data_IF_520432869894
#
_entry.id   IF_520432869894
#
_cell.length_a   1.000
_cell.length_b   1.000
_cell.length_c   1.000
_cell.angle_alpha   90.00
_cell.angle_beta   90.00
_cell.angle_gamma   90.00
#
_symmetry.space_group_name_H-M   'P 1'
#
loop_
_entity.id
_entity.type
_entity.pdbx_description
1 polymer ?
#
# COMPACT_ATOMS: atom_id res chain seq x y z
N UNK A 1 4.55 14.68 -0.59
CA UNK A 1 5.12 16.19 0.22
C UNK A 1 6.29 16.80 -0.78
N UNK A 2 6.86 16.30 -2.10
CA UNK A 2 7.21 17.31 -2.68
C UNK A 2 6.58 18.34 -4.08
N UNK A 3 5.58 17.19 -4.24
CA UNK A 3 4.21 17.89 -4.82
C UNK A 3 3.45 19.25 -3.84
N UNK A 4 3.23 18.98 -2.56
CA UNK A 4 2.72 19.54 -1.87
C UNK A 4 3.59 21.10 -1.25
N UNK A 5 4.84 20.81 -1.30
CA UNK A 5 5.76 21.91 -1.02
C UNK A 5 5.84 22.75 -2.78
N UNK A 6 5.83 22.28 -3.78
CA UNK A 6 5.70 23.17 -4.87
C UNK A 6 4.42 24.13 -5.06
N UNK A 7 3.62 23.21 -4.43
CA UNK A 7 1.72 24.02 -5.00
C UNK A 7 1.95 25.46 -3.54
N UNK A 8 2.67 24.70 -2.22
CA UNK A 8 2.57 25.62 -0.88
C UNK A 8 3.40 26.86 -1.30
N UNK A 9 4.37 26.81 -2.26
CA UNK A 9 5.06 28.17 -2.29
C UNK A 9 4.52 29.15 -3.61
N UNK A 10 3.05 28.73 -4.32
CA UNK A 10 2.35 29.31 -4.96
C UNK A 10 1.20 29.82 -4.30
N UNK A 11 0.81 29.12 -2.81
CA UNK A 11 -0.27 28.99 -2.31
C UNK A 11 -0.33 29.09 -1.19
N UNK A 12 -1.30 30.13 -0.11
CA UNK A 12 -1.33 30.10 1.20
C UNK A 12 -1.40 28.79 1.56
N UNK A 13 -0.99 28.41 2.94
CA UNK A 13 -0.64 26.62 3.73
C UNK A 13 -2.54 26.25 3.82
N UNK A 14 -3.16 27.05 4.07
CA UNK A 14 -4.89 26.90 4.29
C UNK A 14 -5.61 26.55 2.68
N UNK A 15 -5.16 27.12 1.81
CA UNK A 15 -5.48 27.11 0.49
C UNK A 15 -4.71 25.14 -0.14
N UNK A 16 -3.70 25.15 0.33
CA UNK A 16 -2.76 23.86 -0.31
C UNK A 16 -3.54 22.69 0.80
N UNK A 17 -3.67 23.14 2.17
CA UNK A 17 -4.24 22.03 3.01
C UNK A 17 -5.90 21.63 2.23
N UNK A 18 -6.80 23.11 2.24
CA UNK A 18 -8.32 22.14 1.52
C UNK A 18 -7.88 21.32 -0.08
N UNK A 19 -6.78 21.61 -0.83
CA UNK A 19 -6.70 21.14 -1.88
C UNK A 19 -6.02 19.31 -1.90
N UNK A 20 -5.46 19.03 -0.76
CA UNK A 20 -4.70 17.97 -0.66
C UNK A 20 -5.53 17.45 0.34
N UNK A 21 -6.86 17.54 0.49
CA UNK A 21 -7.56 16.99 1.88
C UNK A 21 -8.97 16.33 1.07
N UNK A 22 -9.27 16.98 -0.62
CA UNK A 22 -10.06 16.32 -1.65
C UNK A 22 -9.19 14.60 -2.15
N UNK A 23 -8.41 14.84 -1.78
CA UNK A 23 -7.53 13.25 -1.95
C UNK A 23 -7.68 12.32 -1.61
N UNK A 24 -7.63 11.93 -0.02
CA UNK A 24 -8.35 10.97 0.76
C UNK A 24 -10.15 10.98 0.58
N UNK A 25 -10.93 11.78 0.38
CA UNK A 25 -12.17 11.64 -0.01
C UNK A 25 -12.41 11.29 -1.25
N UNK A 26 -11.52 11.49 -2.46
CA UNK A 26 -11.75 10.93 -3.34
C UNK A 26 -11.51 8.79 -3.64
N UNK A 27 -10.29 9.11 -2.54
CA UNK A 27 -9.86 7.59 -2.11
C UNK A 27 -10.78 6.82 -1.49
N UNK A 28 -11.24 7.68 -0.41
CA UNK A 28 -12.50 7.05 0.24
C UNK A 28 -14.21 6.85 -0.79
N UNK A 29 -14.09 7.68 -1.77
CA UNK A 29 -14.91 7.41 -2.46
C UNK A 29 -14.50 5.82 -3.75
N UNK A 30 -13.46 6.13 -4.23
CA UNK A 30 -13.07 5.27 -4.78
C UNK A 30 -13.14 3.41 -4.42
N UNK A 31 -12.78 3.43 -2.84
CA UNK A 31 -12.76 2.71 -1.87
C UNK A 31 -14.03 1.79 -2.19
N UNK A 32 -15.10 2.95 -1.78
CA UNK A 32 -16.66 2.46 -1.87
C UNK A 32 -17.06 1.22 -3.00
N UNK A 33 -16.35 1.51 -3.85
CA UNK A 33 -16.82 1.03 -5.86
C UNK A 33 -15.66 0.06 -5.96
N UNK A 34 -14.61 -0.43 -5.13
CA UNK A 34 -13.67 -1.39 -5.32
C UNK A 34 -14.71 -2.33 -4.98
N UNK A 35 -14.34 -3.44 -5.89
CA UNK A 35 -14.52 -4.91 -5.27
C UNK A 35 -14.24 -5.46 -3.98
N UNK A 36 -14.51 -6.05 -2.93
CA UNK A 36 -14.32 -6.86 -2.02
C UNK A 36 -13.12 -7.53 -2.25
N UNK A 37 -12.24 -8.28 -1.44
CA UNK A 37 -11.13 -9.03 -1.98
C UNK A 37 -11.60 -10.38 -2.09
N UNK A 38 -11.33 -11.14 -3.29
CA UNK A 38 -11.53 -12.34 -4.04
C UNK A 38 -11.50 -13.49 -2.77
N UNK A 39 -10.07 -13.51 -2.28
CA UNK A 39 -9.53 -13.90 -0.60
C UNK A 39 -10.43 -13.77 0.22
N UNK A 40 -10.86 -13.08 0.70
CA UNK A 40 -11.83 -12.97 2.02
C UNK A 40 -12.96 -13.23 1.58
N UNK A 41 -13.33 -12.72 0.52
CA UNK A 41 -14.78 -13.81 0.31
C UNK A 41 -14.85 -15.64 0.14
N UNK A 42 -13.74 -15.96 -0.53
CA UNK A 42 -13.66 -17.78 -0.36
C UNK A 42 -13.16 -17.71 1.09
N UNK A 43 -12.33 -17.07 2.34
CA UNK A 43 -12.02 -17.58 3.27
C UNK A 43 -13.50 -17.38 4.46
N UNK A 44 -15.00 -16.51 3.54
CA UNK A 44 -16.31 -16.76 4.42
C UNK A 44 -16.93 -17.68 3.73
N UNK A 45 -16.34 -19.27 2.89
CA UNK A 45 -17.44 -20.16 2.01
C UNK A 45 -18.17 -18.96 1.09
N UNK A 46 -18.35 -18.26 0.41
CA UNK A 46 -18.92 -17.03 -0.67
C UNK A 46 -18.45 -16.92 -1.96
N UNK A 47 -18.05 -18.77 -2.24
CA UNK A 47 -17.63 -19.06 -4.04
C UNK A 47 -17.81 -17.85 -4.95
N UNK A 48 -19.26 -18.02 -4.85
CA UNK A 48 -19.86 -17.45 -6.21
C UNK A 48 -19.22 -15.75 -6.63
N UNK A 49 -19.35 -15.33 -4.79
CA UNK A 49 -19.49 -14.20 -5.33
C UNK A 49 -17.70 -13.45 -5.13
N UNK A 50 -16.94 -14.44 -4.89
CA UNK A 50 -15.27 -14.23 -4.92
C UNK A 50 -15.11 -14.32 -6.00
N UNK A 51 -16.02 -15.26 -6.70
CA UNK A 51 -15.87 -15.62 -8.36
C UNK A 51 -16.09 -14.28 -9.18
N UNK A 52 -17.32 -13.41 -8.95
CA UNK A 52 -17.44 -12.14 -9.43
C UNK A 52 -16.50 -11.56 -9.15
N UNK A 53 -16.49 -11.35 -7.97
CA UNK A 53 -15.03 -10.22 -7.44
C UNK A 53 -13.81 -10.43 -7.97
N UNK A 54 -13.56 -11.44 -8.63
CA UNK A 54 -12.11 -12.11 -9.64
C UNK A 54 -12.65 -11.63 -10.92
N UNK A 55 -13.20 -12.06 -11.27
CA UNK A 55 -13.96 -11.56 -13.03
C UNK A 55 -13.99 -10.16 -12.95
N UNK A 56 -14.27 -9.59 -12.20
CA UNK A 56 -14.40 -8.41 -12.20
C UNK A 56 -12.62 -7.43 -11.94
N UNK A 57 -11.92 -8.22 -11.27
CA UNK A 57 -10.86 -7.78 -11.31
C UNK A 57 -9.57 -7.85 -12.30
N UNK A 58 -10.28 -9.32 -13.45
CA UNK A 58 -9.01 -9.37 -14.04
C UNK A 58 -9.68 -9.23 -15.57
N UNK A 59 -10.62 -8.11 -15.43
CA UNK A 59 -11.94 -8.46 -16.50
C UNK A 59 -12.00 -9.42 -17.56
N UNK A 60 -12.16 -10.28 -17.27
CA UNK A 60 -12.20 -11.74 -17.97
C UNK A 60 -13.37 -12.57 -17.37
N UNK A 61 -13.91 -13.44 -17.95
CA UNK A 61 -14.73 -14.42 -17.75
C UNK A 61 -13.94 -15.67 -17.26
N UNK A 62 -12.79 -16.33 -17.66
CA UNK A 62 -12.33 -16.90 -17.69
C UNK A 62 -11.51 -17.16 -16.18
N UNK A 63 -11.65 -17.74 -14.92
CA UNK A 63 -11.28 -17.47 -14.06
C UNK A 63 -10.79 -18.58 -13.43
N UNK A 64 -11.28 -20.03 -13.91
CA UNK A 64 -11.87 -20.69 -13.41
C UNK A 64 -10.63 -21.64 -12.74
N UNK A 65 -9.64 -21.82 -13.17
CA UNK A 65 -8.26 -22.18 -12.59
C UNK A 65 -7.31 -21.67 -11.52
N UNK A 66 -7.76 -20.04 -11.82
CA UNK A 66 -7.38 -19.43 -10.91
C UNK A 66 -8.41 -19.31 -9.68
N UNK A 67 -9.41 -19.48 -9.73
CA UNK A 67 -9.95 -19.73 -8.82
C UNK A 67 -9.78 -20.92 -8.03
N UNK A 68 -9.68 -21.75 -8.64
CA UNK A 68 -8.68 -23.33 -8.03
C UNK A 68 -8.13 -23.40 -7.07
N UNK A 69 -6.72 -22.00 -7.83
CA UNK A 69 -5.68 -22.17 -6.93
C UNK A 69 -5.90 -21.45 -5.95
N UNK A 70 -6.80 -20.49 -5.74
CA UNK A 70 -7.02 -19.25 -4.85
C UNK A 70 -7.50 -19.93 -3.75
N UNK A 71 -8.75 -20.98 -3.80
CA UNK A 71 -9.32 -21.54 -3.18
C UNK A 71 -8.46 -23.07 -2.69
N UNK A 72 -7.28 -23.18 -3.22
CA UNK A 72 -6.61 -24.33 -2.59
C UNK A 72 -5.34 -23.97 -1.65
N UNK A 73 -5.22 -22.50 -1.91
CA UNK A 73 -4.52 -21.70 -1.17
C UNK A 73 -4.89 -20.95 0.30
N UNK A 74 -6.20 -20.09 -0.23
CA UNK A 74 -7.05 -20.20 1.20
C UNK A 74 -7.01 -21.21 2.64
N UNK A 75 -7.54 -22.26 1.94
CA UNK A 75 -7.22 -23.84 2.62
C UNK A 75 -6.25 -24.27 3.28
N UNK A 76 -5.01 -24.03 2.22
CA UNK A 76 -3.89 -24.24 3.30
C UNK A 76 -3.30 -23.13 3.79
N UNK A 77 -3.92 -22.10 3.94
CA UNK A 77 -3.66 -20.63 4.92
C UNK A 77 -4.41 -20.67 5.96
N UNK A 78 -5.67 -21.18 5.82
CA UNK A 78 -6.80 -21.90 6.75
C UNK A 78 -6.15 -22.44 7.99
N UNK A 79 -5.73 -23.76 7.42
CA UNK A 79 -4.89 -24.92 8.29
C UNK A 79 -4.15 -24.56 8.89
N UNK A 80 -2.82 -23.51 8.28
CA UNK A 80 -2.02 -23.13 8.70
C UNK A 80 -1.92 -22.02 9.44
N UNK A 81 -2.70 -22.11 10.43
CA UNK A 81 -2.46 -21.08 11.72
C UNK A 81 -1.47 -19.81 11.85
N UNK A 82 -1.28 -19.42 11.10
CA UNK A 82 0.64 -18.37 11.27
C UNK A 82 0.08 -17.59 12.62
N UNK A 83 0.82 -17.96 14.14
CA UNK A 83 0.95 -17.10 14.98
C UNK A 83 1.97 -15.92 14.48
N UNK A 84 1.73 -15.16 15.17
CA UNK A 84 2.96 -13.94 15.27
C UNK A 84 3.90 -14.58 15.88
N UNK A 85 4.36 -15.08 16.89
CA UNK A 85 5.70 -15.76 16.61
C UNK A 85 6.13 -16.84 15.71
N UNK A 86 5.35 -17.22 15.10
CA UNK A 86 5.95 -18.14 13.83
C UNK A 86 6.77 -17.51 12.47
N UNK A 87 6.44 -16.29 12.72
CA UNK A 87 7.77 -15.07 11.91
C UNK A 87 8.99 -15.12 12.20
N UNK A 88 9.54 -15.10 14.17
CA UNK A 88 10.13 -15.57 14.25
C UNK A 88 11.27 -16.71 14.51
N UNK A 89 10.09 -17.90 14.70
CA UNK A 89 10.67 -19.26 14.83
C UNK A 89 10.65 -19.58 13.03
N UNK A 90 9.94 -19.83 12.41
CA UNK A 90 10.39 -20.46 11.20
C UNK A 90 11.63 -19.83 10.25
N UNK A 91 12.31 -20.63 10.24
CA UNK A 91 13.64 -20.31 9.72
C UNK A 91 13.80 -19.51 7.60
N UNK A 92 12.15 -20.07 7.23
CA UNK A 92 11.97 -19.48 5.93
C UNK A 92 11.67 -17.72 6.42
N UNK A 93 10.22 -18.06 7.24
CA UNK A 93 9.69 -16.38 7.71
C UNK A 93 11.13 -15.30 8.06
N UNK A 94 11.77 -16.64 9.29
CA UNK A 94 13.07 -15.04 9.66
C UNK A 94 13.64 -14.38 8.72
N UNK A 95 14.32 -15.01 7.57
CA UNK A 95 15.35 -14.75 6.60
C UNK A 95 14.39 -13.55 6.04
N UNK A 96 12.97 -13.53 5.77
CA UNK A 96 12.57 -12.36 4.80
C UNK A 96 12.24 -11.32 5.73
N UNK A 97 11.63 -11.23 6.86
CA UNK A 97 11.50 -10.23 8.30
C UNK A 97 13.17 -9.96 7.97
N UNK A 98 14.15 -10.48 8.10
CA UNK A 98 15.51 -9.94 8.03
C UNK A 98 15.54 -8.92 7.14
N UNK A 99 15.36 -9.23 5.61
CA UNK A 99 15.43 -8.91 4.70
C UNK A 99 14.75 -7.80 4.70
N UNK A 100 13.50 -7.46 4.38
CA UNK A 100 12.71 -6.54 4.76
C UNK A 100 12.96 -5.83 6.01
N UNK A 101 13.67 -6.10 7.12
CA UNK A 101 13.76 -4.91 8.23
C UNK A 101 15.01 -4.01 7.92
N UNK A 102 16.07 -4.95 7.34
CA UNK A 102 17.17 -4.18 6.16
C UNK A 102 17.14 -3.38 5.51
N UNK A 103 16.33 -3.64 4.38
CA UNK A 103 15.80 -3.10 3.63
C UNK A 103 14.91 -1.76 3.85
N UNK A 104 14.14 -1.78 4.78
CA UNK A 104 13.51 -0.41 5.74
C UNK A 104 14.36 0.13 6.49
N UNK A 105 15.53 -0.30 6.91
CA UNK A 105 16.59 0.49 7.73
C UNK A 105 16.97 1.18 6.75
N UNK A 106 17.71 0.71 5.86
CA UNK A 106 18.51 1.37 5.02
C UNK A 106 17.28 2.60 4.11
N UNK A 107 16.29 2.54 3.45
CA UNK A 107 15.50 3.35 3.39
C UNK A 107 15.78 4.35 4.48
N UNK A 108 15.19 4.28 5.61
CA UNK A 108 15.04 5.28 6.44
C UNK A 108 16.70 5.73 6.88
N UNK A 109 17.67 5.34 6.93
CA UNK A 109 19.12 6.05 7.00
C UNK A 109 19.30 6.40 5.64
N UNK A 110 19.02 5.98 4.74
CA UNK A 110 19.19 6.93 3.53
C UNK A 110 19.01 8.50 3.36
N UNK A 111 18.71 8.74 4.50
CA UNK A 111 18.49 10.30 5.04
C UNK A 111 17.39 10.84 3.74
N UNK A 112 16.40 10.22 3.68
CA UNK A 112 14.96 10.56 2.69
C UNK A 112 13.87 11.25 3.73
N UNK A 113 14.33 11.47 4.93
CA UNK A 113 13.39 11.90 6.19
C UNK A 113 13.95 13.52 6.18
N UNK A 114 15.30 13.51 6.54
CA UNK A 114 16.32 14.65 6.31
C UNK A 114 15.77 15.74 5.74
N UNK A 115 16.26 14.79 4.14
CA UNK A 115 16.31 15.83 3.10
C UNK A 115 14.63 16.08 2.58
N UNK A 116 13.74 15.39 3.07
CA UNK A 116 12.37 16.03 3.10
C UNK A 116 12.39 17.41 4.42
N UNK A 117 12.41 17.18 4.89
CA UNK A 117 12.17 18.07 5.99
C UNK A 117 13.25 19.24 5.46
N UNK A 118 14.40 19.54 5.36
CA UNK A 118 15.36 20.45 5.25
C UNK A 118 15.67 20.77 3.30
N UNK A 119 14.61 20.38 2.55
CA UNK A 119 14.60 20.23 1.02
C UNK A 119 14.77 21.74 0.56
N UNK A 120 14.12 22.77 1.55
CA UNK A 120 13.58 24.58 1.19
C UNK A 120 14.76 25.29 1.49
N UNK A 121 15.60 24.76 2.87
CA UNK A 121 16.76 25.31 3.40
C UNK A 121 17.81 24.71 2.22
N UNK A 122 17.93 23.71 1.72
CA UNK A 122 18.96 23.40 0.81
C UNK A 122 18.73 24.19 -0.78
N UNK A 123 17.49 24.09 -0.88
CA UNK A 123 17.46 25.00 -2.52
C UNK A 123 17.97 26.32 -2.28
N UNK A 124 17.70 26.94 -1.08
CA UNK A 124 17.74 28.60 -0.48
C UNK A 124 19.46 28.45 -0.67
N UNK A 125 20.04 28.32 0.21
CA UNK A 125 21.48 28.12 0.16
C UNK A 125 22.35 27.48 -0.94
N UNK A 126 21.47 27.21 -1.92
CA UNK A 126 21.96 26.64 -3.10
C UNK A 126 21.96 27.59 -4.30
N UNK A 127 21.83 28.51 -3.70
CA UNK A 127 21.29 29.94 -4.95
C UNK A 127 20.28 29.87 -5.57
N UNK A 128 19.76 28.98 -5.42
CA UNK A 128 18.24 29.15 -6.04
C UNK A 128 16.67 29.00 -5.31
N UNK A 129 16.92 30.75 -5.28
CA UNK A 129 15.85 31.49 -4.74
C UNK A 129 14.24 30.99 -5.27
N UNK A 130 13.71 29.84 -4.58
CA UNK A 130 12.20 29.71 -4.92
C UNK A 130 11.78 31.04 -3.48
N UNK A 131 11.80 31.77 -3.80
CA UNK A 131 10.57 32.93 -2.71
C UNK A 131 9.38 32.16 -2.52
#
# INVERSE_FOLDING_TARGET
VLLVNVVGSYFSITDTALMFACIPIIQIALFIFAPESPYYLLARHRTEEARCSLQLLRWRSDVDEEMEQLEADVQRQISESCRFIDIVSVKSHRKAFVICLAIRTIQQFSGLSAIESHTQYMFANAGVGIS
#
